data_IF_687081133982
#
_entry.id   IF_687081133982
#
_cell.length_a   1.000
_cell.length_b   1.000
_cell.length_c   1.000
_cell.angle_alpha   90.00
_cell.angle_beta   90.00
_cell.angle_gamma   90.00
#
_symmetry.space_group_name_H-M   'P 1'
#
loop_
_entity.id
_entity.type
_entity.pdbx_description
1 polymer ?
#
# COMPACT_ATOMS: atom_id res chain seq x y z
N UNK A 1 -4.62 18.00 8.23
CA UNK A 1 -3.92 17.89 6.86
C UNK A 1 -4.70 17.83 5.95
N UNK A 2 -4.07 18.46 4.68
CA UNK A 2 -4.60 17.73 3.49
C UNK A 2 -3.73 16.34 3.34
N UNK A 3 -4.39 15.28 2.42
CA UNK A 3 -4.06 14.44 1.34
C UNK A 3 -2.68 15.24 1.43
N UNK A 4 -1.48 13.89 0.82
CA UNK A 4 -0.10 14.16 0.57
C UNK A 4 0.06 14.72 -0.93
N UNK A 5 0.64 15.30 -0.92
CA UNK A 5 0.76 16.03 -2.51
C UNK A 5 1.59 14.96 -3.34
N UNK A 6 0.87 14.78 -4.72
CA UNK A 6 1.51 14.23 -5.59
C UNK A 6 2.43 14.51 -6.02
N UNK A 7 3.58 13.53 -5.76
CA UNK A 7 4.99 14.11 -7.24
C UNK A 7 4.72 12.76 -8.30
N UNK A 8 4.71 13.35 -9.39
CA UNK A 8 4.43 12.14 -10.51
C UNK A 8 6.10 11.17 -10.59
N UNK A 9 7.18 12.23 -10.65
CA UNK A 9 8.01 11.01 -10.37
C UNK A 9 8.06 10.16 -9.34
N UNK A 10 7.36 9.73 -8.12
CA UNK A 10 7.39 8.79 -7.70
C UNK A 10 6.86 8.05 -7.68
N UNK A 11 6.05 7.90 -9.08
CA UNK A 11 4.92 6.86 -9.18
C UNK A 11 5.44 6.31 -10.96
N UNK A 12 5.74 5.44 -10.61
CA UNK A 12 6.30 4.50 -11.77
C UNK A 12 4.67 4.27 -12.15
N UNK A 13 4.83 3.71 -13.67
CA UNK A 13 3.22 2.75 -13.86
C UNK A 13 3.33 1.36 -13.32
N UNK A 14 1.74 1.81 -13.12
CA UNK A 14 1.38 0.00 -12.11
C UNK A 14 1.60 -0.95 -13.72
N UNK A 15 2.65 -2.23 -13.60
CA UNK A 15 1.84 -3.10 -14.17
C UNK A 15 0.47 -3.57 -14.76
N UNK A 16 0.81 -3.63 -15.88
CA UNK A 16 -0.20 -4.06 -16.67
C UNK A 16 0.08 -5.37 -17.42
N UNK A 17 -0.53 -6.57 -16.99
CA UNK A 17 -0.71 -7.81 -17.91
C UNK A 17 -1.42 -7.47 -18.43
N UNK A 18 -1.90 -7.49 -19.53
CA UNK A 18 -3.17 -7.74 -20.84
C UNK A 18 -2.99 -9.13 -20.78
N UNK A 19 -4.59 -9.57 -20.47
CA UNK A 19 -4.45 -10.74 -21.39
C UNK A 19 -5.40 -11.92 -19.93
N UNK A 20 -4.83 -11.44 -18.81
CA UNK A 20 -5.69 -12.31 -17.71
C UNK A 20 -6.82 -11.77 -17.27
N UNK A 21 -7.45 -12.52 -17.25
CA UNK A 21 -9.37 -12.30 -16.85
C UNK A 21 -9.23 -12.41 -15.21
N UNK A 22 -8.93 -11.28 -14.72
CA UNK A 22 -9.10 -11.12 -13.51
C UNK A 22 -10.59 -11.44 -12.82
N UNK A 23 -11.15 -12.76 -12.38
CA UNK A 23 -12.59 -12.41 -11.72
C UNK A 23 -12.11 -12.10 -10.07
N UNK A 24 -13.25 -11.05 -9.45
CA UNK A 24 -13.12 -11.19 -8.48
C UNK A 24 -12.67 -12.26 -7.38
N UNK A 25 -12.10 -12.73 -6.87
CA UNK A 25 -12.37 -13.32 -6.00
C UNK A 25 -11.46 -13.32 -4.29
N UNK A 26 -11.68 -14.18 -2.93
CA UNK A 26 -11.04 -13.91 -1.89
C UNK A 26 -11.28 -12.60 -1.47
N UNK A 27 -12.54 -12.07 -1.44
CA UNK A 27 -12.85 -10.74 -1.19
C UNK A 27 -12.24 -10.34 0.35
N UNK A 28 -11.72 -9.58 1.06
CA UNK A 28 -11.72 -9.34 2.32
C UNK A 28 -12.16 -7.70 2.52
N UNK A 29 -12.73 -7.59 3.81
CA UNK A 29 -13.11 -6.26 4.03
C UNK A 29 -12.30 -5.75 5.27
N UNK A 30 -12.30 -4.54 5.50
CA UNK A 30 -11.13 -4.33 6.58
C UNK A 30 -11.48 -3.08 7.25
N UNK A 31 -12.46 -2.94 8.58
CA UNK A 31 -13.01 -1.65 9.03
C UNK A 31 -12.09 -0.51 9.99
N UNK A 32 -11.72 0.49 9.48
CA UNK A 32 -10.93 1.27 10.44
C UNK A 32 -11.99 1.84 11.64
N UNK A 33 -12.25 1.14 12.46
CA UNK A 33 -13.61 1.71 13.61
C UNK A 33 -13.25 2.93 14.16
N UNK A 34 -11.85 3.08 14.15
CA UNK A 34 -11.79 4.69 15.09
C UNK A 34 -12.15 6.11 14.50
N UNK A 35 -12.21 6.35 13.20
CA UNK A 35 -12.42 7.27 12.82
C UNK A 35 -13.57 7.16 11.19
N UNK A 36 -14.46 8.09 10.99
CA UNK A 36 -15.03 7.77 9.99
C UNK A 36 -15.11 6.04 8.97
N UNK A 37 -16.04 5.76 8.86
CA UNK A 37 -16.60 4.12 9.17
C UNK A 37 -15.56 3.89 7.25
N UNK A 38 -14.07 3.93 7.57
CA UNK A 38 -13.79 4.06 6.16
C UNK A 38 -13.28 2.11 6.25
N UNK A 39 -13.57 1.87 5.25
CA UNK A 39 -13.68 0.12 4.58
C UNK A 39 -12.41 0.43 3.16
N UNK A 40 -11.56 -0.30 3.85
CA UNK A 40 -10.34 -1.73 2.61
C UNK A 40 -10.78 -2.24 2.04
N UNK A 41 -11.25 -2.70 1.04
CA UNK A 41 -12.13 -3.97 0.18
C UNK A 41 -10.46 -4.45 -0.33
N UNK A 42 -9.83 -5.49 -0.59
CA UNK A 42 -8.72 -6.13 -0.95
C UNK A 42 -9.65 -7.24 -2.01
N UNK A 43 -9.43 -7.33 -3.29
CA UNK A 43 -9.70 -8.29 -4.25
C UNK A 43 -8.17 -9.38 -4.41
N UNK A 44 -8.54 -10.44 -4.37
CA UNK A 44 -7.97 -11.67 -4.92
C UNK A 44 -8.29 -12.00 -6.25
N UNK A 45 -7.34 -12.96 -6.89
CA UNK A 45 -6.93 -13.22 -8.59
C UNK A 45 -7.82 -14.99 -8.21
N UNK A 46 -8.83 -15.10 -8.81
CA UNK A 46 -9.55 -16.33 -8.76
C UNK A 46 -8.57 -17.55 -9.33
N UNK A 47 -8.04 -18.67 -8.82
CA UNK A 47 -7.29 -19.65 -8.89
C UNK A 47 -6.16 -19.34 -8.98
N UNK A 48 -5.20 -18.62 -7.89
CA UNK A 48 -4.09 -17.99 -7.82
C UNK A 48 -3.84 -18.50 -6.71
N UNK A 49 -3.06 -19.87 -6.04
CA UNK A 49 -3.12 -20.24 -4.81
C UNK A 49 -1.71 -19.27 -3.95
N UNK A 50 -0.99 -18.93 -4.83
CA UNK A 50 0.59 -17.94 -4.62
C UNK A 50 1.09 -17.16 -6.10
N UNK A 51 1.30 -16.06 -6.27
CA UNK A 51 1.82 -15.36 -4.78
C UNK A 51 1.24 -13.94 -5.20
N UNK A 52 0.67 -13.68 -5.67
CA UNK A 52 0.15 -12.29 -6.12
C UNK A 52 -1.81 -12.66 -5.43
N UNK A 53 -1.32 -12.36 -4.28
CA UNK A 53 -2.73 -12.56 -3.47
C UNK A 53 -3.88 -12.22 -3.31
N UNK A 54 -3.87 -10.39 -4.23
CA UNK A 54 -5.24 -9.67 -4.25
C UNK A 54 -3.74 -8.68 -4.96
N UNK A 55 -4.79 -8.39 -6.13
CA UNK A 55 -4.61 -7.50 -7.45
C UNK A 55 -5.57 -6.16 -7.49
N UNK A 56 -6.14 -5.77 -6.85
CA UNK A 56 -7.04 -4.73 -6.57
C UNK A 56 -7.81 -4.37 -4.86
N UNK A 57 -8.09 -2.61 -4.54
CA UNK A 57 -7.63 -2.49 -3.46
C UNK A 57 -9.08 -1.48 -3.62
N UNK A 58 -9.94 -1.26 -3.20
CA UNK A 58 -10.99 -0.25 -2.92
C UNK A 58 -11.23 -0.21 -1.11
N UNK A 59 -11.69 1.50 -1.54
CA UNK A 59 -11.37 2.54 -0.36
C UNK A 59 -13.22 3.14 -0.62
N UNK A 60 -13.56 3.05 0.87
CA UNK A 60 -15.17 3.65 0.88
C UNK A 60 -15.04 4.30 2.18
N UNK A 61 -16.24 5.14 2.57
CA UNK A 61 -16.63 6.07 3.55
C UNK A 61 -18.18 5.64 3.31
N UNK A 62 -18.71 5.83 4.47
CA UNK A 62 -20.20 5.58 4.59
C UNK A 62 -20.87 5.72 3.78
N UNK A 63 -20.76 4.22 2.83
CA UNK A 63 -21.06 3.90 1.62
C UNK A 63 -20.69 5.03 0.31
N UNK A 64 -20.05 5.59 0.33
CA UNK A 64 -19.00 6.48 -0.61
C UNK A 64 -18.07 5.96 -0.75
N UNK A 65 -17.83 5.76 -2.44
CA UNK A 65 -15.98 5.35 -3.12
C UNK A 65 -15.20 6.46 -2.87
N UNK A 66 -14.03 6.14 -2.29
CA UNK A 66 -13.43 7.42 -1.98
C UNK A 66 -12.30 7.06 -3.28
N UNK A 67 -11.90 5.77 -3.34
CA UNK A 67 -11.13 5.10 -4.68
C UNK A 67 -11.13 3.90 -5.16
N UNK A 68 -10.23 3.44 -6.09
CA UNK A 68 -9.76 2.27 -6.12
C UNK A 68 -8.76 1.92 -7.04
N UNK A 69 -7.76 1.00 -6.82
CA UNK A 69 -6.20 0.99 -7.41
C UNK A 69 -6.23 -0.62 -7.47
N UNK A 70 -5.87 -0.62 -9.09
CA UNK A 70 -5.20 -1.96 -9.49
C UNK A 70 -3.70 -2.40 -9.84
N UNK A 71 -3.03 -3.33 -9.29
CA UNK A 71 -2.00 -3.90 -9.63
C UNK A 71 -2.06 -5.24 -10.61
N UNK A 72 -2.09 -5.47 -11.64
CA UNK A 72 -2.15 -6.67 -12.23
C UNK A 72 -0.70 -7.73 -11.98
N UNK A 73 0.02 -7.24 -11.47
CA UNK A 73 1.29 -8.14 -11.04
C UNK A 73 1.03 -8.20 -9.37
N UNK A 74 0.25 -7.97 -8.89
CA UNK A 74 -0.69 -8.62 -7.85
C UNK A 74 0.58 -7.90 -6.45
N UNK A 75 0.09 -7.49 -5.09
CA UNK A 75 0.15 -7.56 -3.90
C UNK A 75 -0.02 -9.00 -3.23
N UNK A 76 1.38 -8.84 -2.45
CA UNK A 76 1.94 -10.10 -1.53
C UNK A 76 1.08 -9.94 -0.04
N UNK A 77 0.53 -10.86 0.40
CA UNK A 77 -0.18 -11.10 1.81
C UNK A 77 1.84 -11.31 2.75
N UNK A 78 1.58 -10.83 4.01
CA UNK A 78 2.17 -11.37 5.27
C UNK A 78 2.49 -12.46 5.27
N UNK A 79 1.79 -13.54 4.67
CA UNK A 79 1.58 -14.72 4.68
C UNK A 79 2.89 -15.49 3.96
N UNK A 80 3.38 -14.96 2.87
CA UNK A 80 4.45 -14.99 1.98
C UNK A 80 5.57 -14.86 2.47
N UNK A 81 5.89 -14.23 3.27
CA UNK A 81 7.12 -13.71 4.12
C UNK A 81 7.32 -13.14 5.02
N UNK A 82 7.94 -13.48 6.38
CA UNK A 82 7.87 -13.39 7.87
C UNK A 82 8.05 -11.91 8.19
N UNK A 83 9.14 -11.64 7.72
CA UNK A 83 9.17 -9.83 8.08
C UNK A 83 8.07 -9.01 7.27
N UNK A 84 7.15 -8.93 6.32
CA UNK A 84 6.42 -8.46 5.87
C UNK A 84 4.95 -8.74 6.70
N UNK A 85 4.80 -9.84 7.44
CA UNK A 85 3.96 -10.20 8.59
C UNK A 85 4.17 -9.53 9.34
N UNK A 86 5.56 -9.51 9.99
CA UNK A 86 5.58 -8.99 11.09
C UNK A 86 5.87 -7.24 11.06
N UNK A 87 6.32 -6.69 9.71
CA UNK A 87 5.60 -4.99 9.61
C UNK A 87 4.49 -5.13 9.31
N UNK A 88 3.82 -5.66 9.40
CA UNK A 88 1.95 -5.51 8.92
C UNK A 88 1.24 -5.50 10.67
N UNK A 89 2.17 -6.56 11.35
CA UNK A 89 1.38 -6.74 13.15
C UNK A 89 2.09 -5.98 13.71
N UNK A 90 2.99 -5.44 13.82
CA UNK A 90 3.86 -4.15 14.97
C UNK A 90 3.34 -3.21 14.13
N UNK A 91 2.58 -2.32 12.85
CA UNK A 91 2.81 -1.07 12.44
C UNK A 91 1.24 -0.78 12.04
N UNK A 92 0.53 -1.72 11.60
CA UNK A 92 -0.64 -1.54 11.24
C UNK A 92 -1.97 -1.24 11.78
N UNK A 93 -2.80 -0.11 12.31
CA UNK A 93 -3.96 0.32 13.28
C UNK A 93 -5.24 -1.00 13.01
N UNK A 94 -5.16 -1.73 12.21
CA UNK A 94 -6.16 -2.98 12.16
C UNK A 94 -5.17 -4.04 11.74
N UNK A 95 -5.77 -5.32 12.06
CA UNK A 95 -4.96 -6.56 12.15
C UNK A 95 -5.64 -6.83 10.70
N UNK A 96 -4.68 -7.26 9.82
CA UNK A 96 -4.73 -7.88 8.68
C UNK A 96 -3.37 -8.32 8.40
N UNK A 97 -3.14 -9.28 7.01
CA UNK A 97 -2.06 -9.56 6.24
C UNK A 97 -1.99 -9.41 4.81
N UNK A 98 -2.20 -8.07 4.60
CA UNK A 98 -2.41 -7.49 3.36
C UNK A 98 -1.53 -6.15 3.28
N UNK A 99 -1.55 -5.64 4.19
CA UNK A 99 -1.06 -3.97 4.50
C UNK A 99 -0.82 -3.35 5.49
N UNK A 100 -0.27 -2.52 5.58
CA UNK A 100 -0.03 -1.61 6.87
C UNK A 100 -0.95 -0.48 6.81
N UNK A 101 -2.09 -0.23 7.24
CA UNK A 101 -2.54 1.30 7.90
C UNK A 101 -2.68 2.28 8.79
N UNK A 102 -1.88 3.58 8.38
CA UNK A 102 -1.38 4.10 9.35
C UNK A 102 -2.05 5.56 9.30
N UNK A 103 -2.12 5.57 10.70
CA UNK A 103 -2.95 7.13 10.95
C UNK A 103 -2.21 8.78 10.78
N UNK A 104 -1.98 9.58 10.03
CA UNK A 104 -1.25 10.72 9.63
C UNK A 104 -1.95 11.95 10.39
N UNK A 105 -2.77 11.42 11.49
CA UNK A 105 -3.59 12.90 12.20
C UNK A 105 -4.65 13.27 11.21
N UNK A 106 -5.94 14.13 11.65
CA UNK A 106 -6.83 14.73 11.08
C UNK A 106 -7.80 13.88 9.82
N UNK A 107 -7.86 12.86 10.40
CA UNK A 107 -8.59 11.95 9.39
C UNK A 107 -7.83 11.85 8.47
N UNK A 108 -6.75 11.71 8.15
CA UNK A 108 -5.73 11.36 6.90
C UNK A 108 -4.95 10.17 6.58
N UNK A 109 -5.15 9.36 6.28
CA UNK A 109 -4.52 7.95 5.93
C UNK A 109 -3.53 7.51 5.49
N UNK A 110 -2.58 6.71 5.61
CA UNK A 110 -1.44 6.29 4.58
C UNK A 110 -1.59 4.07 4.43
N UNK A 111 -1.80 4.20 3.59
CA UNK A 111 -1.86 2.46 3.04
C UNK A 111 -0.68 1.93 2.25
N UNK A 112 0.20 1.54 3.09
CA UNK A 112 1.18 0.82 2.67
C UNK A 112 0.88 -0.36 1.83
N UNK A 113 1.44 -1.02 0.80
CA UNK A 113 1.09 -2.26 0.00
C UNK A 113 2.26 -2.44 -0.71
N UNK A 114 2.54 -4.12 -0.41
CA UNK A 114 3.83 -4.90 -0.85
C UNK A 114 3.81 -5.61 -2.05
N UNK A 115 4.35 -5.22 -3.54
CA UNK A 115 4.01 -5.91 -4.38
C UNK A 115 5.39 -7.35 -4.10
N UNK A 116 4.21 -8.22 -5.02
CA UNK A 116 5.37 -9.79 -5.02
C UNK A 116 7.10 -9.23 -6.41
N UNK A 117 7.74 -9.38 -5.54
CA UNK A 117 9.23 -9.39 -6.13
C UNK A 117 8.83 -10.74 -7.27
N UNK A 118 8.62 -10.27 -8.30
CA UNK A 118 8.67 -10.88 -9.76
C UNK A 118 10.47 -11.68 -10.63
N UNK A 119 10.87 -12.69 -10.39
CA UNK A 119 12.12 -13.02 -10.81
C UNK A 119 13.39 -12.28 -10.08
N UNK A 120 14.24 -11.80 -10.81
CA UNK A 120 15.08 -10.66 -10.09
C UNK A 120 15.04 -9.48 -9.84
N UNK A 121 13.05 -8.84 -10.19
CA UNK A 121 13.22 -7.34 -9.84
C UNK A 121 12.47 -7.54 -8.43
N UNK A 122 12.91 -6.29 -7.70
CA UNK A 122 13.01 -6.01 -6.14
C UNK A 122 11.30 -5.64 -6.57
N UNK A 123 10.98 -6.44 -5.19
CA UNK A 123 9.49 -6.34 -4.42
C UNK A 123 8.55 -4.92 -5.25
N UNK A 124 7.67 -4.07 -5.56
CA UNK A 124 7.15 -3.27 -5.52
C UNK A 124 6.75 -2.24 -3.87
N UNK A 125 7.21 -1.19 -4.11
CA UNK A 125 6.06 -0.50 -2.41
C UNK A 125 5.25 0.53 -3.42
N UNK A 126 3.74 0.41 -3.13
CA UNK A 126 2.56 0.99 -3.34
C UNK A 126 2.43 1.95 -1.91
N UNK A 127 2.16 3.27 -1.75
CA UNK A 127 1.81 3.78 -0.60
C UNK A 127 0.52 4.38 -1.17
N UNK A 128 -0.44 4.78 -0.60
CA UNK A 128 -1.82 5.48 -1.12
C UNK A 128 -2.05 6.27 0.32
N UNK A 129 -1.98 7.93 -0.07
CA UNK A 129 -3.01 8.55 0.76
C UNK A 129 -4.20 8.56 0.61
N UNK A 130 -5.41 8.80 1.69
CA UNK A 130 -6.52 8.81 2.03
C UNK A 130 -7.01 9.70 2.89
N UNK A 131 -8.35 9.73 2.35
CA UNK A 131 -8.98 10.52 3.92
C UNK A 131 -10.57 10.25 3.29
N UNK A 132 -11.65 10.72 3.84
CA UNK A 132 -13.30 9.97 3.64
C UNK A 132 -13.74 10.78 2.35
N UNK A 133 -13.04 11.01 1.85
CA UNK A 133 -13.84 12.07 0.45
C UNK A 133 -12.45 11.77 -0.62
N UNK A 134 -11.16 11.52 -0.40
CA UNK A 134 -10.37 12.24 -1.37
C UNK A 134 -9.57 10.72 -1.32
N UNK A 135 -9.07 10.38 -2.76
CA UNK A 135 -7.40 9.50 -2.54
C UNK A 135 -6.31 9.41 -3.70
N UNK A 136 -5.51 9.23 -3.48
CA UNK A 136 -4.10 9.38 -4.20
C UNK A 136 -2.91 8.13 -4.19
N UNK A 137 -2.68 7.69 -4.90
CA UNK A 137 -1.55 6.75 -4.97
C UNK A 137 -0.18 8.05 -4.93
N UNK A 138 0.73 7.67 -4.14
CA UNK A 138 1.86 8.85 -3.61
C UNK A 138 3.05 8.84 -3.99
N UNK A 139 3.51 7.22 -4.01
CA UNK A 139 4.27 6.57 -3.72
C UNK A 139 3.97 4.94 -4.44
N UNK A 140 5.05 4.75 -5.63
CA UNK A 140 4.82 3.66 -6.96
C UNK A 140 5.81 3.39 -7.34
N UNK A 141 6.91 2.12 -6.82
CA UNK A 141 8.43 2.22 -7.47
C UNK A 141 8.46 0.45 -6.99
N UNK A 142 9.85 -0.08 -7.57
CA UNK A 142 9.82 -0.57 -7.04
C UNK A 142 11.45 -1.06 -5.81
N UNK A 143 11.01 -0.79 -4.43
CA UNK A 143 11.56 -0.59 -3.45
C UNK A 143 11.57 -2.00 -2.42
N UNK A 144 12.37 -2.05 -2.18
CA UNK A 144 12.81 -3.41 -1.18
C UNK A 144 12.82 -2.93 0.11
N UNK A 145 10.93 -2.86 0.84
CA UNK A 145 11.14 -2.18 2.17
C UNK A 145 12.31 -3.04 3.19
N UNK A 146 12.59 -2.60 3.71
CA UNK A 146 13.15 -3.23 5.49
C UNK A 146 12.99 -2.55 6.49
N UNK A 147 12.69 -1.21 6.61
CA UNK A 147 11.88 -0.82 8.20
C UNK A 147 11.05 0.23 7.74
N UNK A 148 10.12 0.35 9.33
CA UNK A 148 8.93 1.06 8.99
C UNK A 148 8.88 1.76 10.62
N UNK A 149 8.89 2.92 10.22
CA UNK A 149 8.35 3.77 11.71
C UNK A 149 7.16 5.09 11.54
N UNK A 150 6.60 4.42 12.43
CA UNK A 150 5.40 5.43 12.22
C UNK A 150 4.98 6.41 13.76
N UNK A 151 6.11 6.38 14.70
CA UNK A 151 5.26 7.20 16.22
C UNK A 151 4.57 8.36 16.05
N UNK A 152 5.32 9.36 14.91
CA UNK A 152 4.51 10.34 15.00
C UNK A 152 4.20 11.01 13.49
N UNK A 153 4.95 10.13 12.87
CA UNK A 153 5.60 10.13 11.11
C UNK A 153 5.88 9.16 10.35
N UNK A 154 5.41 9.24 9.27
CA UNK A 154 5.58 7.98 8.45
C UNK A 154 7.13 8.38 8.01
N UNK A 155 8.17 7.29 7.97
CA UNK A 155 9.38 6.63 8.01
C UNK A 155 9.71 5.35 7.28
N UNK A 156 9.85 5.22 6.45
CA UNK A 156 10.15 4.19 5.99
C UNK A 156 11.97 3.73 4.95
N UNK A 157 12.17 2.80 5.58
CA UNK A 157 14.31 2.52 4.56
C UNK A 157 13.75 1.26 3.73
N UNK A 158 14.44 1.19 2.41
CA UNK A 158 14.20 0.33 1.70
C UNK A 158 15.73 0.56 1.05
N UNK A 159 15.77 -0.27 0.24
CA UNK A 159 16.93 -0.55 -1.10
C UNK A 159 15.74 -0.24 -2.57
N UNK A 160 16.79 0.74 -2.73
CA UNK A 160 16.37 0.98 -4.94
C UNK A 160 17.51 1.19 -5.19
N UNK A 161 17.20 0.29 -6.40
CA UNK A 161 18.52 0.19 -7.57
C UNK A 161 19.77 0.24 -6.55
N UNK A 162 19.60 -1.13 -6.28
CA UNK A 162 20.58 -1.40 -4.70
C UNK A 162 21.07 -0.43 -3.66
N UNK A 163 20.67 0.62 -3.89
CA UNK A 163 21.07 1.64 -2.47
C UNK A 163 20.15 1.88 -2.08
N UNK A 164 20.53 2.15 -0.83
CA UNK A 164 20.06 2.29 0.96
C UNK A 164 19.01 3.80 0.52
N UNK A 165 17.97 3.85 0.63
CA UNK A 165 16.66 4.94 0.45
C UNK A 165 15.65 5.00 1.71
N UNK A 166 15.30 6.54 1.73
CA UNK A 166 14.53 6.53 2.56
C UNK A 166 13.31 7.44 2.07
N UNK A 167 11.76 6.76 2.80
CA UNK A 167 10.73 8.08 1.73
C UNK A 167 10.20 8.53 3.70
N UNK A 168 10.13 9.55 3.46
CA UNK A 168 9.62 10.49 4.99
C UNK A 168 8.59 11.31 4.39
N UNK A 169 7.55 12.27 5.49
CA UNK A 169 7.16 13.11 5.03
C UNK A 169 7.32 14.27 5.57
N UNK A 170 7.91 15.65 5.13
CA UNK A 170 7.55 16.87 5.45
C UNK A 170 6.96 18.42 4.48
N UNK A 171 6.29 18.56 5.49
CA UNK A 171 5.17 19.55 5.09
C UNK A 171 4.33 19.30 4.57
N UNK A 172 3.69 17.89 4.31
CA UNK A 172 2.51 17.49 3.55
C UNK A 172 3.53 16.98 2.10
N UNK A 173 4.33 16.76 1.78
CA UNK A 173 5.24 16.26 0.72
C UNK A 173 6.18 14.59 1.29
N UNK A 174 5.75 13.65 0.33
CA UNK A 174 6.77 12.71 0.26
C UNK A 174 7.81 12.78 0.05
N UNK A 175 8.78 12.88 0.73
CA UNK A 175 10.19 12.96 -0.25
C UNK A 175 10.88 11.93 0.19
N UNK A 176 11.58 11.62 -0.67
CA UNK A 176 12.60 10.08 -1.21
C UNK A 176 13.75 10.62 -2.01
N UNK A 177 14.84 9.77 -0.95
CA UNK A 177 16.13 10.38 -1.33
C UNK A 177 17.05 9.27 -1.02
N UNK A 178 18.23 9.09 -1.52
CA UNK A 178 19.18 8.35 -0.64
C UNK A 178 19.46 8.52 0.76
N UNK A 179 19.80 7.39 1.57
CA UNK A 179 20.39 7.91 3.13
C UNK A 179 21.75 8.18 3.21
#
# INVERSE_FOLDING_TARGET
>A
MNIINVNPNLIDEMPSRGGLAYENANIKTFRLENFAEIEVTTFGIQNWDEPGDFYKVSLSSDDASIGEFSNLNGWETGNTRSRIKELINNHSLVENDRFIVLDMGSNHYVLVLFGYPYASIPPFLTIISFAANESNVVFNKNFELQEIMSEDKLYIRGIYKENLHQIFLEQGQLIFQPE
#
